data_IF_473623482587
#
_entry.id   IF_473623482587
#
_cell.length_a   1.000
_cell.length_b   1.000
_cell.length_c   1.000
_cell.angle_alpha   90.00
_cell.angle_beta   90.00
_cell.angle_gamma   90.00
#
_symmetry.space_group_name_H-M   'P 1'
#
loop_
_entity.id
_entity.type
_entity.pdbx_description
1 polymer ?
#
# COMPACT_ATOMS: atom_id res chain seq x y z
N UNK A 1 -14.63 -14.68 10.30
CA UNK A 1 -13.52 -14.36 11.67
C UNK A 1 -12.68 -13.05 11.26
N UNK A 2 -13.17 -12.31 12.63
CA UNK A 2 -12.71 -10.79 12.41
C UNK A 2 -11.89 -10.75 13.03
N UNK A 3 -10.00 -11.56 12.84
CA UNK A 3 -8.97 -11.34 13.51
C UNK A 3 -8.13 -10.28 13.28
N UNK A 4 -8.59 -8.97 14.01
CA UNK A 4 -7.92 -7.98 14.45
C UNK A 4 -6.84 -6.99 12.95
N UNK A 5 -7.23 -7.75 11.39
CA UNK A 5 -6.85 -7.20 10.54
C UNK A 5 -7.57 -5.99 10.04
N UNK A 6 -6.97 -4.88 9.42
CA UNK A 6 -7.52 -3.80 9.29
C UNK A 6 -7.01 -3.69 7.72
N UNK A 7 -7.87 -4.40 6.23
CA UNK A 7 -8.03 -3.87 5.16
C UNK A 7 -8.43 -2.43 4.75
N UNK A 8 -7.63 -1.36 4.17
CA UNK A 8 -8.28 -0.52 3.37
C UNK A 8 -7.87 -0.45 1.77
N UNK A 9 -8.43 0.53 1.26
CA UNK A 9 -8.31 0.29 -0.19
C UNK A 9 -7.93 2.14 -0.56
N UNK A 10 -6.83 2.71 -1.26
CA UNK A 10 -6.90 3.72 -1.89
C UNK A 10 -6.92 3.92 -3.83
N UNK A 11 -7.60 4.40 -3.65
CA UNK A 11 -7.58 4.94 -5.56
C UNK A 11 -6.43 4.75 -6.19
N UNK A 12 -5.95 4.42 -7.25
CA UNK A 12 -4.68 4.82 -8.24
C UNK A 12 -4.57 6.49 -8.52
N UNK A 13 -5.58 7.00 -8.88
CA UNK A 13 -5.43 8.36 -8.97
C UNK A 13 -5.35 8.79 -7.73
N UNK A 14 -5.73 8.96 -6.25
CA UNK A 14 -6.00 9.60 -5.30
C UNK A 14 -4.12 9.40 -4.58
N UNK A 15 -3.61 8.13 -5.00
CA UNK A 15 -2.50 7.43 -4.63
C UNK A 15 -1.57 7.90 -5.64
N UNK A 16 -1.58 8.73 -6.66
CA UNK A 16 -1.30 9.65 -7.97
C UNK A 16 -1.24 11.21 -7.35
N UNK A 17 -2.21 11.77 -7.11
CA UNK A 17 -2.67 12.92 -6.57
C UNK A 17 -1.92 13.76 -5.71
N UNK A 18 -1.69 12.08 -4.45
CA UNK A 18 -1.04 12.04 -2.95
C UNK A 18 0.74 11.81 -3.36
N UNK A 19 1.40 11.90 -4.31
CA UNK A 19 2.86 11.50 -5.01
C UNK A 19 2.96 10.48 -4.23
N UNK A 20 2.21 9.34 -3.82
CA UNK A 20 2.88 8.09 -3.22
C UNK A 20 3.88 7.68 -4.52
N UNK A 21 4.57 6.25 -3.83
CA UNK A 21 5.51 5.61 -4.68
C UNK A 21 4.24 4.19 -5.41
N UNK A 22 4.78 4.17 -6.39
CA UNK A 22 4.48 2.65 -6.98
C UNK A 22 4.85 1.33 -6.49
N UNK A 23 5.85 1.65 -5.84
CA UNK A 23 6.19 0.49 -5.07
C UNK A 23 5.82 -0.53 -4.25
N UNK A 24 5.19 -1.44 -4.28
CA UNK A 24 4.91 -2.43 -3.54
C UNK A 24 5.66 -3.13 -2.38
N UNK A 25 5.47 -2.65 -1.14
CA UNK A 25 6.34 -3.33 0.36
C UNK A 25 5.27 -3.40 1.52
N UNK A 26 6.11 -4.53 2.37
CA UNK A 26 5.51 -4.08 3.58
C UNK A 26 6.41 -3.83 4.42
N UNK A 27 5.89 -2.98 5.73
CA UNK A 27 6.59 -2.34 6.45
C UNK A 27 6.07 -3.13 8.10
N UNK A 28 7.19 -3.72 8.57
CA UNK A 28 7.61 -4.66 10.09
C UNK A 28 8.08 -3.92 11.10
N UNK A 29 6.90 -3.48 12.30
CA UNK A 29 7.54 -3.01 13.60
C UNK A 29 8.22 -1.59 13.34
N UNK A 30 7.49 -1.12 12.28
CA UNK A 30 7.97 -0.04 11.86
C UNK A 30 9.57 0.50 11.79
N UNK A 31 10.63 -0.88 11.65
CA UNK A 31 11.84 -0.79 11.42
C UNK A 31 12.33 -1.78 10.53
N UNK A 32 11.52 -2.51 9.43
CA UNK A 32 11.66 -3.16 8.43
C UNK A 32 10.97 -3.13 7.52
N UNK A 33 11.20 -2.77 6.09
CA UNK A 33 10.84 -2.71 4.83
C UNK A 33 11.32 -3.95 3.97
N UNK A 34 9.99 -5.29 3.42
CA UNK A 34 10.35 -5.31 2.38
C UNK A 34 9.53 -5.33 1.25
N UNK A 35 10.66 -4.50 0.59
CA UNK A 35 10.59 -4.31 -0.91
C UNK A 35 10.56 -5.05 -1.81
N UNK A 36 9.06 -5.05 -2.78
CA UNK A 36 8.99 -6.32 -3.33
C UNK A 36 8.99 -6.00 -4.93
N UNK A 37 10.10 -6.14 -5.75
CA UNK A 37 10.41 -6.17 -7.44
C UNK A 37 9.97 -6.88 -8.25
N UNK A 38 8.88 -6.44 -9.08
CA UNK A 38 8.35 -7.35 -10.01
C UNK A 38 9.21 -6.73 -10.88
N UNK A 39 9.50 -7.34 -12.25
CA UNK A 39 9.49 -6.81 -13.39
C UNK A 39 8.38 -6.68 -14.16
N UNK A 40 8.53 -6.47 -15.14
CA UNK A 40 7.53 -5.98 -16.73
C UNK A 40 6.57 -6.57 -16.79
N UNK A 41 6.20 -7.54 -16.38
CA UNK A 41 5.45 -8.93 -17.32
C UNK A 41 5.31 -9.45 -15.24
N UNK A 42 4.97 -8.73 -14.57
CA UNK A 42 4.41 -8.59 -12.79
C UNK A 42 5.03 -9.97 -12.31
N UNK A 43 5.88 -10.60 -12.50
CA UNK A 43 6.82 -11.55 -11.49
C UNK A 43 7.73 -10.75 -10.76
N UNK A 44 7.31 -11.57 -9.77
CA UNK A 44 8.56 -11.40 -8.71
C UNK A 44 9.98 -11.55 -8.40
N UNK A 45 11.01 -10.73 -8.71
CA UNK A 45 11.87 -11.11 -9.19
C UNK A 45 12.64 -11.08 -7.62
N UNK A 46 12.61 -9.84 -6.80
CA UNK A 46 13.07 -10.27 -5.69
C UNK A 46 12.38 -9.69 -4.21
N UNK A 47 13.15 -9.72 -3.31
CA UNK A 47 12.48 -8.84 -2.09
C UNK A 47 13.87 -8.00 -1.18
N UNK A 48 13.88 -7.23 -1.62
CA UNK A 48 14.70 -6.07 -0.52
C UNK A 48 14.71 -5.94 1.02
N UNK A 49 15.44 -6.55 2.01
CA UNK A 49 14.80 -6.43 3.05
C UNK A 49 15.48 -4.80 3.90
N UNK A 50 14.95 -3.84 3.64
CA UNK A 50 15.86 -1.98 3.97
C UNK A 50 15.11 -2.13 5.43
N UNK A 51 16.32 -1.87 6.02
CA UNK A 51 16.79 -1.51 7.74
C UNK A 51 17.23 -0.32 7.85
N UNK A 52 17.66 0.46 7.03
CA UNK A 52 18.65 2.20 7.42
C UNK A 52 16.88 2.48 7.50
N UNK A 53 17.60 3.75 9.30
CA UNK A 53 16.10 4.15 9.46
C UNK A 53 15.64 5.44 8.89
N UNK A 54 16.17 5.97 7.99
CA UNK A 54 15.61 7.29 7.34
C UNK A 54 15.18 6.31 6.17
N UNK A 55 15.11 5.56 5.29
CA UNK A 55 14.31 4.89 4.50
C UNK A 55 13.30 4.14 5.24
N UNK A 56 13.21 3.27 6.17
CA UNK A 56 12.00 2.60 6.60
C UNK A 56 11.45 3.98 7.10
N UNK A 57 11.73 5.08 7.52
CA UNK A 57 11.16 6.77 8.10
C UNK A 57 10.14 6.69 6.73
N UNK A 58 10.74 6.89 5.35
CA UNK A 58 10.12 7.50 4.27
C UNK A 58 9.31 6.34 4.30
N UNK A 59 9.45 4.93 3.90
CA UNK A 59 8.09 3.91 3.93
C UNK A 59 6.85 4.21 5.01
N UNK A 60 7.18 4.63 6.39
CA UNK A 60 6.37 5.01 7.26
C UNK A 60 5.54 6.15 6.68
N UNK A 61 5.57 7.12 6.43
CA UNK A 61 5.18 7.98 6.14
C UNK A 61 4.54 7.88 4.62
N UNK A 62 5.26 7.20 3.91
CA UNK A 62 3.97 6.55 2.70
C UNK A 62 2.86 5.75 3.26
N UNK A 63 2.90 4.51 4.41
CA UNK A 63 1.80 4.23 4.85
C UNK A 63 1.40 4.95 5.64
N UNK A 64 1.51 6.26 6.50
CA UNK A 64 0.35 6.93 6.75
C UNK A 64 -0.09 7.74 6.00
N UNK A 65 0.29 8.59 5.20
CA UNK A 65 -0.45 9.43 3.99
C UNK A 65 -1.22 8.33 3.49
N UNK A 66 -0.70 7.27 3.10
CA UNK A 66 -1.90 6.02 2.53
C UNK A 66 -2.71 6.11 3.32
N UNK A 67 -2.78 5.32 4.30
CA UNK A 67 -3.43 5.20 4.88
C UNK A 67 -4.79 6.29 5.75
N UNK A 68 -4.14 7.43 6.01
CA UNK A 68 -5.18 8.53 6.46
C UNK A 68 -6.42 8.68 5.25
N UNK A 69 -6.20 8.47 3.59
CA UNK A 69 -6.84 8.53 2.24
C UNK A 69 -7.47 7.34 2.15
N UNK A 70 -7.43 6.49 2.86
CA UNK A 70 -7.86 5.25 2.37
C UNK A 70 -8.96 4.91 3.08
N UNK A 71 -10.12 4.00 2.13
CA UNK A 71 -11.34 3.61 2.59
C UNK A 71 -11.77 2.28 2.86
N UNK A 72 -12.57 1.85 3.73
CA UNK A 72 -12.81 0.55 4.01
C UNK A 72 -13.79 -0.52 2.71
N UNK A 73 -13.00 -2.02 2.36
CA UNK A 73 -13.37 -2.81 1.58
C UNK A 73 -14.88 -2.61 0.92
N UNK A 74 -16.09 -2.24 2.17
CA UNK A 74 -17.03 -2.71 1.89
C UNK A 74 -17.74 -1.45 1.08
N UNK A 75 -17.11 -0.24 1.74
CA UNK A 75 -17.30 0.44 0.29
C UNK A 75 -17.00 1.26 -0.85
N UNK A 76 -15.30 -0.23 -1.36
CA UNK A 76 -15.18 -0.03 -2.63
C UNK A 76 -16.15 -0.93 -3.55
N UNK A 77 -17.11 -1.62 -3.06
CA UNK A 77 -17.98 -3.30 -3.22
C UNK A 77 -18.54 -2.07 -3.78
N UNK A 78 -19.57 -0.94 -3.21
CA UNK A 78 -20.42 -0.04 -3.12
C UNK A 78 -20.53 0.49 -4.38
N UNK A 79 -18.60 1.35 -4.86
CA UNK A 79 -18.64 2.07 -5.87
C UNK A 79 -18.17 1.25 -6.98
N UNK A 80 -18.17 0.32 -6.58
CA UNK A 80 -18.00 -0.45 -7.93
C UNK A 80 -19.11 -0.90 -8.59
N UNK A 81 -20.20 -0.75 -7.68
CA UNK A 81 -21.29 -1.26 -8.09
C UNK A 81 -22.43 -0.26 -8.82
N UNK A 82 -22.44 0.99 -8.32
CA UNK A 82 -22.81 2.03 -8.73
C UNK A 82 -21.87 2.71 -9.81
N UNK A 83 -20.91 2.39 -10.44
CA UNK A 83 -20.35 2.65 -11.83
C UNK A 83 -20.66 1.86 -12.88
N UNK A 84 -20.94 0.34 -12.49
CA UNK A 84 -21.47 -0.98 -13.52
C UNK A 84 -22.89 -0.56 -13.91
N UNK A 85 -23.71 0.64 -13.74
CA UNK A 85 -25.48 0.87 -14.33
C UNK A 85 -25.66 1.83 -14.83
#
# INVERSE_FOLDING_TARGET
SEVGERIRNLRREDADRLGLPAEDFWLFDSRLVALLNFDDTDNLVDVEAITQPAEVLRYAMVRDAAEHHAFPYGELVQQQAAKGN
#
